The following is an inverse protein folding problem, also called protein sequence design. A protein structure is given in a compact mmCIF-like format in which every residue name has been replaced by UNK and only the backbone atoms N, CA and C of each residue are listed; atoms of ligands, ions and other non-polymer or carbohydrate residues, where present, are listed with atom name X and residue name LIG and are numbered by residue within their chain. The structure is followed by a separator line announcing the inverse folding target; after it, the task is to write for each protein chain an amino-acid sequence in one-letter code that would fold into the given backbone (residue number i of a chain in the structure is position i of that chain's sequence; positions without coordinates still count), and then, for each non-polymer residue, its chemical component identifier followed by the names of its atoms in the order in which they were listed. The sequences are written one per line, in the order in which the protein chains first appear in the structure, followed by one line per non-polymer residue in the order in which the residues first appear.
data_IF_832951297311
#
_entry.id   IF_832951297311
#
_cell.length_a   1.000
_cell.length_b   1.000
_cell.length_c   1.000
_cell.angle_alpha   90.00
_cell.angle_beta   90.00
_cell.angle_gamma   90.00
#
_symmetry.space_group_name_H-M   'P 1'
#
loop_
_entity.id
_entity.type
_entity.pdbx_description
1 polymer ?
#
# COMPACT_ATOMS: atom_id res chain seq x y z
N UNK A 1 12.15 -8.09 7.54
CA UNK A 1 10.81 -7.49 7.54
C UNK A 1 11.36 -7.34 5.65
N UNK A 2 10.16 -7.42 4.93
CA UNK A 2 9.55 -7.64 3.67
C UNK A 2 9.57 -6.00 3.53
N UNK A 3 11.12 -5.67 2.57
CA UNK A 3 11.49 -4.16 2.22
C UNK A 3 10.11 -3.75 1.62
N UNK A 4 10.10 -2.11 1.87
CA UNK A 4 8.97 -1.30 1.56
C UNK A 4 9.12 -1.66 0.03
N UNK A 5 7.90 -2.07 -0.62
CA UNK A 5 8.19 -1.94 -1.96
C UNK A 5 7.84 -0.12 -2.62
N UNK A 6 8.89 -0.65 -3.59
CA UNK A 6 8.87 0.66 -4.25
C UNK A 6 7.33 1.84 -4.69
N UNK A 7 6.24 1.01 -4.25
CA UNK A 7 5.13 2.03 -5.17
C UNK A 7 4.57 1.41 -6.26
N UNK A 8 3.80 2.62 -6.67
CA UNK A 8 3.29 2.50 -8.53
C UNK A 8 2.50 3.85 -8.06
N UNK A 9 3.18 4.93 -9.37
CA UNK A 9 3.00 5.93 -9.88
C UNK A 9 2.07 6.21 -10.00
N UNK A 10 0.70 6.88 -10.06
CA UNK A 10 -0.50 7.18 -10.47
C UNK A 10 -0.43 8.35 -11.40
N UNK A 11 -1.10 8.68 -12.76
CA UNK A 11 -1.02 9.53 -12.96
C UNK A 11 -2.46 10.31 -13.10
N UNK A 12 -2.25 11.59 -12.97
CA UNK A 12 -3.54 12.39 -12.40
C UNK A 12 -4.94 12.09 -14.02
N UNK A 13 -6.40 11.99 -13.41
CA UNK A 13 -6.96 11.39 -14.39
C UNK A 13 -7.01 9.44 -14.54
N UNK A 14 -6.17 8.75 -13.87
CA UNK A 14 -5.87 7.27 -13.57
C UNK A 14 -7.13 7.69 -12.43
N UNK A 15 -8.45 6.20 -12.53
CA UNK A 15 -9.06 5.97 -11.66
C UNK A 15 -8.19 3.95 -11.03
N UNK A 16 -7.62 3.47 -11.65
CA UNK A 16 -7.17 2.41 -11.28
C UNK A 16 -6.12 1.90 -11.69
N UNK A 17 -4.94 1.11 -10.68
CA UNK A 17 -3.90 0.90 -10.54
C UNK A 17 -3.52 -0.34 -10.29
N UNK A 18 -2.92 -0.92 -11.03
CA UNK A 18 -2.77 -2.23 -10.66
C UNK A 18 -1.87 -2.88 -10.00
N UNK A 19 -1.42 -3.47 -8.60
CA UNK A 19 -0.22 -4.07 -8.05
C UNK A 19 -0.23 -5.66 -8.37
N UNK A 20 1.00 -5.89 -9.17
CA UNK A 20 1.47 -7.46 -8.63
C UNK A 20 2.72 -7.98 -8.19
N UNK A 21 2.21 -8.37 -7.23
CA UNK A 21 3.34 -9.08 -6.22
C UNK A 21 4.22 -10.21 -6.26
N UNK A 22 5.01 -10.48 -7.06
CA UNK A 22 6.05 -11.76 -7.64
C UNK A 22 6.29 -12.38 -5.88
N UNK A 23 5.58 -13.71 -4.91
CA UNK A 23 5.90 -13.82 -3.89
C UNK A 23 6.95 -14.62 -3.84
N UNK A 24 7.17 -15.44 -4.79
CA UNK A 24 8.51 -16.07 -5.54
C UNK A 24 9.92 -15.24 -4.85
N UNK A 25 9.86 -14.23 -5.84
CA UNK A 25 10.88 -12.89 -5.72
C UNK A 25 11.66 -12.93 -4.59
N UNK A 26 9.95 -12.16 -3.51
CA UNK A 26 10.27 -11.77 -2.46
C UNK A 26 10.67 -12.84 -1.12
N UNK A 27 11.12 -14.08 -1.77
CA UNK A 27 11.33 -15.01 -0.64
C UNK A 27 10.29 -15.24 0.36
N UNK A 28 9.35 -14.51 0.39
CA UNK A 28 8.51 -14.55 1.66
C UNK A 28 8.38 -15.73 2.57
N UNK A 29 8.76 -15.86 3.61
CA UNK A 29 8.52 -17.34 4.72
C UNK A 29 7.17 -17.62 4.66
N UNK A 30 7.07 -18.77 5.06
CA UNK A 30 5.91 -19.55 5.44
C UNK A 30 5.33 -18.77 7.09
N UNK A 31 4.03 -18.93 6.71
CA UNK A 31 3.21 -18.23 8.26
C UNK A 31 2.38 -17.22 7.14
N UNK A 32 1.82 -16.10 8.55
CA UNK A 32 0.80 -15.45 8.52
C UNK A 32 2.00 -14.11 8.23
N UNK A 33 1.19 -13.35 7.03
CA UNK A 33 1.45 -12.36 7.01
C UNK A 33 0.27 -11.25 6.93
N UNK A 34 0.31 -9.90 7.23
CA UNK A 34 -0.41 -8.87 6.91
C UNK A 34 0.40 -7.36 6.48
N UNK A 35 -0.19 -7.16 5.51
CA UNK A 35 0.62 -5.41 4.41
C UNK A 35 -0.89 -4.90 4.96
N UNK A 36 -0.32 -3.49 4.36
CA UNK A 36 -1.24 -2.54 3.79
C UNK A 36 -0.68 -1.44 2.68
N UNK A 37 -1.91 -1.19 2.08
CA UNK A 37 -1.09 -0.02 0.86
C UNK A 37 -1.23 1.17 1.29
N UNK A 38 -0.21 1.89 1.37
CA UNK A 38 -0.05 3.33 1.89
C UNK A 38 -0.16 4.39 0.51
N UNK A 39 -1.21 5.18 0.23
CA UNK A 39 -1.38 6.34 -0.49
C UNK A 39 -0.48 7.15 -0.32
N UNK A 40 0.06 8.48 -0.69
CA UNK A 40 0.35 9.69 -0.43
C UNK A 40 -0.09 10.79 -1.87
N UNK A 41 -0.68 11.35 -1.32
CA UNK A 41 -1.39 12.38 -2.20
C UNK A 41 -0.91 13.99 -1.96
N UNK A 42 -0.19 14.42 -2.76
CA UNK A 42 0.49 15.98 -2.59
C UNK A 42 -1.08 17.00 -2.96
N UNK A 43 -1.53 17.91 -2.05
CA UNK A 43 -2.89 18.30 -2.55
C UNK A 43 -2.66 19.38 -1.70
N UNK A 44 -3.85 20.69 -2.21
CA UNK A 44 -3.87 21.73 -1.27
C UNK A 44 -5.11 21.91 -0.17
N UNK A 45 -4.62 22.44 0.76
CA UNK A 45 -6.06 22.46 1.90
C UNK A 45 -6.40 23.71 2.47
N UNK A 46 -7.63 23.76 2.19
CA UNK A 46 -8.38 25.48 2.56
C UNK A 46 -8.76 25.20 3.99
N UNK A 47 -8.07 26.35 4.84
CA UNK A 47 -8.26 26.00 6.28
C UNK A 47 -9.66 26.44 6.43
N UNK A 48 -10.43 26.56 7.01
CA UNK A 48 -11.55 27.32 7.55
C UNK A 48 -11.14 28.52 7.90
N UNK A 49 -12.38 29.21 8.26
CA UNK A 49 -12.15 30.89 8.09
C UNK A 49 -11.98 31.00 9.83
N UNK A 50 -10.94 31.06 10.24
CA UNK A 50 -10.52 30.94 11.99
C UNK A 50 -10.87 32.51 12.25
N UNK A 51 -12.61 33.01 13.07
CA UNK A 51 -13.13 33.82 13.24
C UNK A 51 -13.87 34.73 12.77
N UNK A 52 -14.55 34.20 11.29
CA UNK A 52 -15.05 34.25 10.41
C UNK A 52 -14.21 35.44 9.35
N UNK A 53 -12.82 35.26 9.64
CA UNK A 53 -12.02 36.22 8.53
C UNK A 53 -12.18 34.91 7.63
N UNK A 54 -12.54 35.35 6.32
CA UNK A 54 -12.14 34.46 5.21
C UNK A 54 -9.93 34.63 5.00
N UNK A 55 -9.82 33.16 5.09
CA UNK A 55 -8.05 33.28 4.92
C UNK A 55 -8.28 32.45 3.29
N UNK A 56 -7.75 33.44 2.55
CA UNK A 56 -7.55 32.81 1.28
C UNK A 56 -6.01 31.77 1.16
N UNK A 57 -5.63 31.51 2.51
CA UNK A 57 -4.28 30.78 2.64
C UNK A 57 -5.00 29.06 2.06
N UNK A 58 -4.47 29.00 1.09
CA UNK A 58 -4.06 27.41 0.74
C UNK A 58 -2.83 27.48 0.96
N UNK A 59 -2.52 25.99 2.14
CA UNK A 59 -1.57 25.53 2.23
C UNK A 59 -1.33 24.37 1.20
N UNK A 60 0.12 23.91 0.89
CA UNK A 60 0.24 22.34 0.03
C UNK A 60 0.35 21.42 1.57
N UNK A 61 -0.34 20.15 1.14
CA UNK A 61 -0.22 19.66 2.37
C UNK A 61 -0.11 17.78 1.59
N UNK A 62 0.27 16.90 2.38
CA UNK A 62 0.61 15.82 2.38
C UNK A 62 -0.33 15.15 2.60
N UNK A 63 -1.58 14.60 2.20
CA UNK A 63 -2.65 13.41 2.70
C UNK A 63 -1.76 11.90 2.30
N UNK A 64 -1.48 11.42 3.59
CA UNK A 64 -1.45 9.92 3.28
C UNK A 64 -2.82 9.02 4.36
N UNK A 65 -2.77 7.86 3.47
CA UNK A 65 -4.03 6.84 3.56
C UNK A 65 -3.60 5.77 3.59
N UNK A 66 -4.38 4.68 4.10
CA UNK A 66 -3.62 3.48 4.66
C UNK A 66 -5.13 2.16 3.96
N UNK A 67 -4.74 1.70 3.15
CA UNK A 67 -5.74 0.57 3.28
C UNK A 67 -5.68 -0.22 4.66
N UNK A 68 -7.68 -1.01 4.47
CA UNK A 68 -7.34 -1.85 5.72
C UNK A 68 -6.35 -3.14 5.89
N UNK A 69 -6.51 -3.61 6.58
CA UNK A 69 -5.07 -4.88 6.48
C UNK A 69 -5.33 -5.99 5.71
N UNK A 70 -4.43 -6.40 4.83
CA UNK A 70 -4.43 -7.55 3.82
C UNK A 70 -4.06 -8.33 4.42
N UNK A 71 -4.74 -9.59 4.34
CA UNK A 71 -3.79 -10.69 5.43
C UNK A 71 -3.07 -11.54 4.51
N UNK A 72 -2.70 -12.21 4.23
CA UNK A 72 -2.23 -13.45 3.19
C UNK A 72 -1.38 -14.65 4.55
N UNK A 73 -1.36 -15.95 3.49
CA UNK A 73 -1.47 -17.02 4.38
C UNK A 73 -0.16 -17.81 2.99
N UNK A 74 1.24 -18.17 3.82
CA UNK A 74 1.99 -18.58 2.83
C UNK A 74 2.36 -20.17 3.37
N UNK A 75 1.44 -21.47 3.19
CA UNK A 75 1.76 -22.68 3.27
C UNK A 75 2.99 -23.29 2.91
N UNK A 76 3.46 -23.71 3.55
CA UNK A 76 4.30 -24.80 3.03
C UNK A 76 4.64 -25.64 2.16
N UNK A 77 5.35 -25.46 0.90
CA UNK A 77 5.81 -26.68 -0.04
C UNK A 77 5.36 -28.15 0.50
N UNK A 78 4.27 -28.73 -0.23
CA UNK A 78 4.49 -29.88 0.10
C UNK A 78 5.30 -31.33 0.39
N UNK A 79 5.65 -31.83 0.90
CA UNK A 79 6.88 -32.48 0.85
C UNK A 79 7.02 -33.21 -0.55
N UNK A 80 7.56 -33.44 -1.44
CA UNK A 80 7.49 -34.59 -2.27
C UNK A 80 7.45 -35.83 -1.81
N UNK A 81 6.11 -36.42 -2.37
CA UNK A 81 5.71 -37.80 -2.15
C UNK A 81 7.04 -38.71 -2.78
N UNK A 82 7.95 -39.24 -2.12
CA UNK A 82 9.01 -40.56 -2.71
C UNK A 82 7.96 -41.56 -3.69
N UNK A 83 8.19 -41.45 -4.57
CA UNK A 83 7.82 -42.75 -4.99
C UNK A 83 8.25 -43.68 -4.89
N UNK A 84 8.08 -44.93 -3.86
CA UNK A 84 8.54 -45.97 -3.81
C UNK A 84 8.30 -46.57 -4.78
N UNK A 85 10.03 -47.01 -5.13
CA UNK A 85 10.55 -47.85 -6.35
C UNK A 85 9.91 -49.03 -6.58
#
# INVERSE_FOLDING_TARGET
ELKKFAGVEVDKGQTEASLEIDLPKFKVPVGRHTFQLAATIKGKYEFPPLNGKKTDKKKDVTFQSFSPPIVMEVKPVPEPVEKKK
#
